data_IF_252908616170
#
_entry.id   IF_252908616170
#
_cell.length_a   1.000
_cell.length_b   1.000
_cell.length_c   1.000
_cell.angle_alpha   90.00
_cell.angle_beta   90.00
_cell.angle_gamma   90.00
#
_symmetry.space_group_name_H-M   'P 1'
#
loop_
_entity.id
_entity.type
_entity.pdbx_description
1 polymer ?
#
# COMPACT_ATOMS: atom_id res chain seq x y z
N UNK A 1 7.74 -18.06 1.08
CA UNK A 1 8.05 -17.59 0.08
C UNK A 1 9.08 -16.63 0.08
N UNK A 2 9.75 -16.78 -1.14
CA UNK A 2 11.01 -15.73 -1.38
C UNK A 2 11.15 -14.85 -2.81
N UNK A 3 12.14 -13.79 -2.76
CA UNK A 3 12.30 -13.03 -4.09
C UNK A 3 12.28 -14.35 -5.58
N UNK A 4 12.82 -15.42 -5.68
CA UNK A 4 13.18 -16.20 -6.44
C UNK A 4 11.84 -16.46 -6.98
N UNK A 5 10.12 -16.54 -5.85
CA UNK A 5 9.31 -17.32 -6.64
C UNK A 5 8.33 -16.00 -7.12
N UNK A 6 8.61 -14.75 -7.22
CA UNK A 6 8.19 -13.84 -8.26
C UNK A 6 8.55 -14.24 -9.82
N UNK A 7 10.00 -14.64 -10.39
CA UNK A 7 9.90 -14.82 -11.46
C UNK A 7 9.48 -16.69 -11.60
N UNK A 8 8.92 -16.86 -10.67
CA UNK A 8 8.20 -18.11 -10.87
C UNK A 8 6.62 -17.19 -11.49
N UNK A 9 6.02 -16.73 -10.38
CA UNK A 9 5.05 -16.19 -10.69
C UNK A 9 4.59 -15.08 -11.81
N UNK A 10 5.35 -14.57 -12.37
CA UNK A 10 5.72 -14.00 -13.25
C UNK A 10 5.92 -15.16 -14.78
N UNK A 11 5.83 -15.98 -14.96
CA UNK A 11 5.65 -17.01 -15.79
C UNK A 11 4.31 -17.28 -15.91
N UNK A 12 3.36 -17.46 -15.10
CA UNK A 12 2.47 -17.59 -15.01
C UNK A 12 1.28 -16.85 -15.34
N UNK A 13 1.85 -15.24 -15.31
CA UNK A 13 1.04 -14.32 -15.38
C UNK A 13 1.39 -13.15 -16.83
N UNK A 14 0.84 -12.12 -17.06
CA UNK A 14 1.05 -11.03 -17.51
C UNK A 14 0.53 -9.96 -16.82
N UNK A 15 -0.06 -10.30 -15.92
CA UNK A 15 -1.01 -8.76 -14.98
C UNK A 15 0.44 -8.43 -14.44
N UNK A 16 0.06 -7.29 -13.69
CA UNK A 16 1.09 -6.50 -12.78
C UNK A 16 1.66 -7.16 -11.67
N UNK A 17 2.53 -7.15 -11.37
CA UNK A 17 2.68 -8.05 -9.98
C UNK A 17 3.06 -6.63 -9.14
N UNK A 18 2.30 -6.71 -8.02
CA UNK A 18 2.34 -5.53 -6.76
C UNK A 18 2.71 -6.70 -5.44
N UNK A 19 3.92 -6.30 -4.81
CA UNK A 19 4.14 -7.28 -3.40
C UNK A 19 3.63 -6.03 -2.04
N UNK A 20 2.28 -7.32 -1.69
CA UNK A 20 1.54 -6.28 -0.42
C UNK A 20 2.01 -6.62 0.96
N UNK A 21 2.11 -5.88 1.55
CA UNK A 21 2.75 -6.09 3.18
C UNK A 21 4.39 -5.85 3.05
N UNK A 22 5.16 -5.07 2.32
CA UNK A 22 6.16 -4.37 2.52
C UNK A 22 6.13 -3.33 4.34
N UNK A 23 7.12 -3.36 4.95
CA UNK A 23 7.26 -2.45 6.26
C UNK A 23 8.75 -1.76 6.45
N UNK A 24 9.39 -2.19 5.58
CA UNK A 24 10.77 -1.20 5.84
C UNK A 24 11.23 -1.21 3.96
N UNK A 25 12.52 0.19 4.48
CA UNK A 25 13.17 0.25 2.56
C UNK A 25 14.25 -0.14 2.43
N UNK A 26 14.61 -1.40 2.95
CA UNK A 26 15.60 -2.73 2.53
C UNK A 26 14.91 -3.14 1.34
N UNK A 27 13.70 -3.61 2.24
CA UNK A 27 12.92 -4.59 1.09
C UNK A 27 11.68 -3.79 -0.14
N UNK A 28 11.60 -2.53 -0.08
CA UNK A 28 11.41 -1.84 -1.14
C UNK A 28 12.47 -1.63 -1.88
N UNK A 29 13.65 -1.55 -1.69
CA UNK A 29 15.05 -1.25 -2.89
C UNK A 29 14.51 -2.16 -3.10
N UNK A 30 14.89 -3.72 -2.77
CA UNK A 30 15.11 -5.04 -2.84
C UNK A 30 13.80 -5.14 -4.34
N UNK A 31 12.15 -4.95 -3.56
CA UNK A 31 11.19 -4.40 -4.93
C UNK A 31 11.62 -3.47 -6.03
N UNK A 32 12.20 -2.55 -6.26
CA UNK A 32 12.73 -1.72 -6.93
C UNK A 32 13.42 -2.06 -7.89
N UNK A 33 14.26 -2.80 -7.46
CA UNK A 33 15.26 -3.75 -8.45
C UNK A 33 15.23 -4.85 -8.90
N UNK A 34 13.90 -5.73 -8.64
CA UNK A 34 13.39 -6.53 -9.22
C UNK A 34 12.71 -6.53 -10.40
N UNK A 35 13.23 -6.84 -11.77
CA UNK A 35 12.84 -6.76 -13.08
C UNK A 35 11.25 -6.88 -13.44
N UNK A 36 10.31 -7.74 -12.41
CA UNK A 36 9.22 -8.24 -12.10
C UNK A 36 8.02 -7.68 -11.49
N UNK A 37 8.60 -6.74 -10.74
CA UNK A 37 7.45 -5.97 -9.10
C UNK A 37 7.28 -4.79 -9.98
N UNK A 38 6.26 -4.32 -10.03
CA UNK A 38 5.69 -2.95 -10.57
C UNK A 38 4.96 -2.35 -9.57
N UNK A 39 4.80 -2.84 -8.46
CA UNK A 39 5.16 -1.89 -6.90
C UNK A 39 4.83 -2.79 -5.70
N UNK A 40 4.67 -1.89 -4.83
CA UNK A 40 4.40 -2.45 -3.89
C UNK A 40 3.18 -2.32 -2.47
N UNK A 41 2.56 -2.96 -1.37
CA UNK A 41 1.72 -2.08 -0.86
C UNK A 41 2.47 -2.14 1.10
N UNK A 42 2.76 -0.84 0.89
CA UNK A 42 3.22 -0.77 2.69
C UNK A 42 2.05 -0.78 3.34
N UNK A 43 2.06 -2.28 3.95
CA UNK A 43 1.03 -2.67 4.98
C UNK A 43 1.54 -3.42 6.04
N UNK A 44 1.11 -3.53 6.95
CA UNK A 44 1.11 -4.31 8.37
C UNK A 44 -0.23 -5.47 8.47
N UNK A 45 -1.48 -5.59 7.32
CA UNK A 45 -2.52 -6.11 7.14
C UNK A 45 -3.44 -5.58 8.07
N UNK A 46 -3.46 -4.58 8.05
CA UNK A 46 -4.11 -3.54 9.22
C UNK A 46 -4.07 -3.97 10.90
N UNK A 47 -2.56 -4.61 11.12
CA UNK A 47 -2.57 -4.50 12.54
C UNK A 47 -2.77 -6.01 12.98
N UNK A 48 -3.07 -6.97 12.09
CA UNK A 48 -3.60 -8.46 12.01
C UNK A 48 -2.46 -9.57 12.06
N UNK A 49 -0.98 -9.13 11.72
CA UNK A 49 0.65 -10.09 11.48
C UNK A 49 0.85 -10.10 12.80
N UNK A 50 2.20 -8.96 12.53
CA UNK A 50 2.80 -9.17 13.57
C UNK A 50 2.06 -7.63 14.47
N UNK A 51 2.11 -7.62 15.86
CA UNK A 51 1.39 -6.59 16.59
C UNK A 51 2.52 -5.28 17.12
N UNK A 52 3.73 -5.51 17.04
CA UNK A 52 4.33 -4.25 17.08
C UNK A 52 5.04 -4.05 15.56
N UNK A 53 4.37 -4.56 14.87
CA UNK A 53 4.71 -3.10 13.61
C UNK A 53 4.55 -1.91 13.27
N UNK A 54 5.51 -1.25 12.61
CA UNK A 54 5.20 0.14 12.64
C UNK A 54 4.14 0.10 12.05
N UNK A 55 3.62 1.76 11.96
CA UNK A 55 2.63 2.58 11.23
C UNK A 55 2.94 2.43 10.06
N UNK A 56 1.98 2.07 9.22
CA UNK A 56 2.59 2.27 7.81
C UNK A 56 2.45 3.63 6.98
N UNK A 57 1.94 4.34 7.78
CA UNK A 57 2.58 5.90 7.14
C UNK A 57 3.69 6.13 7.60
N UNK A 58 4.50 5.49 8.90
CA UNK A 58 5.53 5.96 9.41
C UNK A 58 6.86 4.94 8.61
N UNK A 59 6.57 3.61 7.56
CA UNK A 59 6.79 3.09 7.17
C UNK A 59 7.73 3.57 5.70
N UNK A 60 6.18 4.35 5.79
CA UNK A 60 6.00 5.02 3.87
C UNK A 60 6.97 6.02 3.81
N UNK A 61 6.99 6.68 4.96
CA UNK A 61 8.16 7.69 5.22
C UNK A 61 9.92 7.35 4.58
N UNK A 62 10.27 6.16 5.64
CA UNK A 62 11.19 5.34 5.23
C UNK A 62 11.77 4.93 3.84
N UNK A 63 10.38 4.45 3.43
CA UNK A 63 10.31 3.52 2.49
C UNK A 63 10.66 4.81 0.87
N UNK A 64 10.29 5.95 1.20
CA UNK A 64 10.26 6.80 0.27
C UNK A 64 11.77 7.32 0.40
N UNK A 65 12.26 7.45 1.49
CA UNK A 65 13.77 7.93 1.68
C UNK A 65 14.59 7.17 1.25
N UNK A 66 14.40 5.35 1.62
CA UNK A 66 15.33 4.97 1.33
C UNK A 66 15.65 4.70 -0.46
N UNK A 67 14.22 4.89 -1.06
CA UNK A 67 13.72 4.43 -2.42
C UNK A 67 15.03 5.80 -3.03
N UNK A 68 14.49 7.03 -2.57
CA UNK A 68 15.13 8.19 -2.86
C UNK A 68 16.64 8.43 -2.99
N UNK A 69 17.60 7.75 -1.84
CA UNK A 69 18.97 7.41 -1.50
C UNK A 69 19.63 6.36 -2.70
N UNK A 70 18.91 5.91 -3.41
CA UNK A 70 19.22 4.64 -3.99
C UNK A 70 19.16 4.92 -5.11
N UNK A 71 18.36 5.97 -5.82
CA UNK A 71 17.96 6.79 -7.11
C UNK A 71 17.17 6.19 -7.64
N UNK A 72 16.21 5.38 -7.11
CA UNK A 72 15.29 4.53 -7.80
C UNK A 72 13.70 5.03 -7.21
N UNK A 73 13.45 6.28 -7.26
CA UNK A 73 12.34 7.18 -7.38
C UNK A 73 11.53 7.30 -8.66
N UNK A 74 10.38 6.35 -8.56
CA UNK A 74 9.24 6.16 -9.65
C UNK A 74 10.00 4.75 -10.36
N UNK A 75 10.77 3.72 -10.46
CA UNK A 75 11.30 2.42 -10.51
C UNK A 75 10.07 1.30 -10.33
N UNK A 76 8.69 1.83 -9.22
CA UNK A 76 7.76 1.40 -8.70
C UNK A 76 6.66 2.28 -8.32
N UNK A 77 5.28 1.34 -8.59
CA UNK A 77 4.14 2.03 -7.58
C UNK A 77 3.90 2.03 -6.37
N UNK A 78 4.11 2.82 -5.62
CA UNK A 78 4.13 2.90 -3.92
C UNK A 78 2.71 3.01 -3.67
N UNK A 79 1.75 2.23 -2.94
CA UNK A 79 0.73 1.82 -2.09
C UNK A 79 0.47 1.83 -0.95
N UNK A 80 -0.35 2.43 -0.18
CA UNK A 80 -0.29 2.28 1.34
C UNK A 80 -1.65 1.72 1.80
N UNK A 81 -1.84 1.05 2.91
CA UNK A 81 -3.26 0.64 3.76
C UNK A 81 -3.24 0.75 5.33
N UNK A 82 -3.70 0.53 6.17
CA UNK A 82 -3.89 0.85 7.28
C UNK A 82 -4.07 2.05 7.83
N UNK A 83 -5.18 1.65 8.84
CA UNK A 83 -6.01 2.71 9.55
C UNK A 83 -6.36 3.92 8.97
N UNK A 84 -6.30 3.86 7.68
CA UNK A 84 -7.14 5.18 7.09
C UNK A 84 -8.51 5.75 7.27
N UNK A 85 -8.74 6.82 8.08
CA UNK A 85 -10.44 6.80 8.21
C UNK A 85 -10.93 8.58 8.33
N UNK A 86 -9.80 9.41 7.95
CA UNK A 86 -10.18 10.36 7.04
C UNK A 86 -9.68 11.12 5.93
N UNK A 87 -10.06 12.32 5.49
CA UNK A 87 -9.27 12.35 3.88
C UNK A 87 -8.30 13.05 4.13
N UNK A 88 -7.67 13.60 5.21
CA UNK A 88 -6.57 14.21 5.49
C UNK A 88 -5.56 13.13 5.54
N UNK A 89 -5.56 11.77 6.35
CA UNK A 89 -4.99 10.55 6.07
C UNK A 89 -4.51 10.33 4.83
N UNK A 90 -5.18 10.11 3.90
CA UNK A 90 -5.05 9.99 2.46
C UNK A 90 -4.17 11.28 2.16
N UNK A 91 -4.58 12.46 2.36
CA UNK A 91 -3.90 13.53 1.74
C UNK A 91 -1.98 13.32 2.47
N UNK A 92 -2.07 13.00 3.28
CA UNK A 92 -0.57 12.80 4.01
C UNK A 92 0.07 11.85 3.12
N UNK A 93 -0.11 10.65 3.16
CA UNK A 93 -0.01 9.06 2.43
C UNK A 93 1.03 9.84 0.83
N UNK A 94 -0.44 10.67 -0.11
CA UNK A 94 -0.14 10.86 -1.22
C UNK A 94 1.05 12.13 -1.14
N UNK A 95 1.15 13.03 0.03
CA UNK A 95 2.20 13.72 -0.04
C UNK A 95 3.54 13.19 0.26
N UNK A 96 3.69 11.84 1.21
CA UNK A 96 4.87 11.50 1.28
C UNK A 96 5.35 10.42 -0.09
N UNK A 97 4.36 10.40 -0.96
CA UNK A 97 4.96 9.61 -2.56
C UNK A 97 4.05 8.19 -2.90
N UNK A 98 2.87 8.22 -1.74
CA UNK A 98 1.96 7.41 -2.50
C UNK A 98 0.95 7.61 -3.90
N UNK A 99 0.83 6.33 -4.36
CA UNK A 99 0.43 6.16 -5.64
C UNK A 99 -1.45 6.80 -5.32
N UNK A 100 -1.42 5.87 -4.43
CA UNK A 100 -3.08 5.54 -4.09
C UNK A 100 -3.22 4.86 -2.65
N UNK A 101 -4.09 4.42 -1.66
CA UNK A 101 -4.30 4.79 -0.56
C UNK A 101 -5.49 3.64 -0.48
N UNK A 102 -5.47 2.34 0.24
CA UNK A 102 -6.08 1.36 -0.08
C UNK A 102 -6.84 1.27 1.45
N UNK A 103 -8.43 1.27 1.14
CA UNK A 103 -9.56 1.03 2.66
C UNK A 103 -9.98 -0.36 2.61
N UNK A 104 -10.31 -0.96 4.09
CA UNK A 104 -10.76 -2.33 4.36
C UNK A 104 -12.29 -1.95 5.45
N UNK A 105 -11.36 -1.80 6.61
CA UNK A 105 -12.58 -1.92 7.42
C UNK A 105 -13.75 -0.72 7.09
N UNK A 106 -13.48 0.57 7.15
CA UNK A 106 -14.64 1.24 6.61
C UNK A 106 -15.76 0.86 5.85
N UNK A 107 -15.04 0.43 4.25
CA UNK A 107 -15.80 -0.18 3.23
C UNK A 107 -16.39 -1.50 3.76
N UNK A 108 -16.23 -2.24 4.58
CA UNK A 108 -16.51 -3.39 4.99
C UNK A 108 -17.91 -3.00 6.16
N UNK A 109 -17.73 -2.31 6.78
CA UNK A 109 -18.35 -1.60 7.77
C UNK A 109 -19.91 -1.17 6.72
N UNK A 110 -19.61 -0.39 5.67
CA UNK A 110 -20.19 0.11 5.39
C UNK A 110 -21.45 -1.05 4.38
N UNK A 111 -20.59 -1.85 3.59
CA UNK A 111 -20.91 -3.05 3.23
C UNK A 111 -22.27 -3.71 4.38
N UNK A 112 -21.21 -4.16 5.29
CA UNK A 112 -22.73 -4.83 6.31
C UNK A 112 -23.47 -3.76 6.70
N UNK A 113 -23.77 -2.80 6.53
CA UNK A 113 -24.54 -2.10 7.58
C UNK A 113 -25.58 -1.58 6.06
N UNK A 114 -25.58 -1.36 4.87
CA UNK A 114 -26.00 -0.61 4.46
C UNK A 114 -25.90 -1.17 2.63
N UNK A 115 -24.90 -2.20 2.87
CA UNK A 115 -24.78 -3.24 1.22
C UNK A 115 -24.04 -1.81 0.05
N UNK A 116 -23.93 -1.94 -1.07
CA UNK A 116 -23.62 -1.35 -2.07
C UNK A 116 -23.97 0.49 -1.82
N UNK A 117 -24.55 0.49 -1.05
CA UNK A 117 -25.22 1.86 -0.84
C UNK A 117 -24.36 2.37 0.13
N UNK A 118 -24.08 1.32 1.46
CA UNK A 118 -22.90 2.16 2.31
C UNK A 118 -21.59 1.77 1.87
N UNK A 119 -21.16 1.01 0.51
CA UNK A 119 -19.29 1.62 0.40
C UNK A 119 -19.88 2.79 -0.02
N UNK A 120 -20.55 2.98 -0.72
CA UNK A 120 -20.67 3.73 -1.78
C UNK A 120 -20.43 5.43 -1.05
N UNK A 121 -21.34 5.28 -0.03
CA UNK A 121 -21.49 6.71 0.40
C UNK A 121 -20.28 6.85 1.81
N UNK A 122 -19.33 5.61 2.15
CA UNK A 122 -18.17 5.81 2.92
C UNK A 122 -17.05 6.39 1.72
N UNK A 123 -16.86 5.69 0.41
CA UNK A 123 -16.16 6.53 -0.47
C UNK A 123 -16.20 8.10 -0.48
N UNK A 124 -17.43 8.36 -0.84
CA UNK A 124 -18.10 9.88 -0.91
C UNK A 124 -17.75 10.71 0.27
N UNK A 125 -17.93 9.53 1.66
CA UNK A 125 -17.25 10.69 2.67
C UNK A 125 -15.88 11.08 2.45
N UNK A 126 -14.73 10.29 2.54
CA UNK A 126 -13.77 10.41 2.26
C UNK A 126 -13.20 11.41 0.66
N UNK A 127 -14.28 11.04 -0.25
CA UNK A 127 -13.57 12.15 -1.28
C UNK A 127 -14.07 13.69 -0.68
N UNK A 128 -15.12 13.73 -0.12
CA UNK A 128 -15.51 15.60 0.58
C UNK A 128 -14.43 15.83 1.36
N UNK A 129 -13.93 14.86 1.84
CA UNK A 129 -12.64 15.21 3.42
C UNK A 129 -11.47 15.41 2.97
N UNK A 130 -10.73 14.98 1.08
CA UNK A 130 -9.80 15.25 0.47
C UNK A 130 -9.86 16.57 -0.12
#
# INVERSE_FOLDING_TARGET
LTWGDIDWLRSLTSMPIVLKGVQTGEDAVLAAKHPHVAGIVVSNHGGRQQDYARSSIEALAEVTAALRAEGLQGELELYLDGGIRRGTDIFKALALGARAVGMSRPALWGAAAYGEEGVGKVLDMLCQEL
#
